data_IF_591516083492
#
_entry.id   IF_591516083492
#
_cell.length_a   1.000
_cell.length_b   1.000
_cell.length_c   1.000
_cell.angle_alpha   90.00
_cell.angle_beta   90.00
_cell.angle_gamma   90.00
#
_symmetry.space_group_name_H-M   'P 1'
#
loop_
_entity.id
_entity.type
_entity.pdbx_description
1 polymer ?
#
# COMPACT_ATOMS: atom_id res chain seq x y z
N UNK A 1 -69.68 6.68 -62.75
CA UNK A 1 -68.61 7.37 -63.26
C UNK A 1 -67.68 7.94 -62.29
N UNK A 2 -66.64 7.72 -62.00
CA UNK A 2 -65.58 8.13 -61.15
C UNK A 2 -65.29 9.56 -61.23
N UNK A 3 -64.82 10.35 -60.34
CA UNK A 3 -64.56 11.51 -59.85
C UNK A 3 -63.06 11.66 -58.93
N UNK A 4 -62.16 11.39 -59.32
CA UNK A 4 -60.68 11.54 -58.84
C UNK A 4 -60.39 12.55 -57.74
N UNK A 5 -60.46 12.83 -57.03
CA UNK A 5 -59.61 14.32 -56.55
C UNK A 5 -57.93 13.92 -56.09
N UNK A 6 -57.26 14.86 -56.80
CA UNK A 6 -55.72 14.71 -56.21
C UNK A 6 -55.38 15.19 -54.92
N UNK A 7 -54.49 14.13 -54.22
CA UNK A 7 -54.06 14.74 -52.34
C UNK A 7 -52.59 15.11 -52.89
N UNK A 8 -51.91 16.02 -52.73
CA UNK A 8 -50.64 16.21 -52.95
C UNK A 8 -50.07 16.37 -51.22
N UNK A 9 -49.18 15.47 -51.67
CA UNK A 9 -48.02 14.83 -50.73
C UNK A 9 -46.87 15.14 -50.54
N UNK A 10 -46.73 16.58 -49.44
CA UNK A 10 -45.55 17.04 -48.98
C UNK A 10 -44.60 16.87 -48.92
N UNK A 11 -43.05 15.83 -49.44
CA UNK A 11 -42.48 15.50 -49.19
C UNK A 11 -41.10 16.11 -47.98
N UNK A 12 -41.25 15.79 -46.82
CA UNK A 12 -40.40 16.75 -45.96
C UNK A 12 -39.39 15.53 -45.50
N UNK A 13 -37.96 16.22 -46.38
CA UNK A 13 -36.99 15.67 -45.68
C UNK A 13 -36.25 15.18 -44.72
N UNK A 14 -36.19 13.83 -44.68
CA UNK A 14 -35.42 13.20 -43.02
C UNK A 14 -34.22 13.44 -42.85
N UNK A 15 -33.60 14.81 -42.50
CA UNK A 15 -32.07 15.06 -41.97
C UNK A 15 -31.64 13.60 -41.21
N UNK A 16 -31.46 12.91 -41.68
CA UNK A 16 -30.68 11.42 -41.09
C UNK A 16 -29.44 11.71 -40.45
N UNK A 17 -29.35 12.41 -39.27
CA UNK A 17 -28.12 12.34 -38.28
C UNK A 17 -27.79 11.14 -38.32
N UNK A 18 -26.79 10.90 -38.84
CA UNK A 18 -25.56 9.91 -38.80
C UNK A 18 -24.74 10.05 -37.18
N UNK A 19 -24.96 9.57 -36.55
CA UNK A 19 -24.34 9.74 -35.32
C UNK A 19 -23.19 8.87 -36.16
N UNK A 20 -22.21 9.28 -36.29
CA UNK A 20 -20.48 8.56 -36.10
C UNK A 20 -20.31 8.46 -34.98
N UNK A 21 -20.47 7.27 -34.26
CA UNK A 21 -19.76 7.09 -33.39
C UNK A 21 -18.12 7.00 -34.01
N UNK A 22 -17.53 7.56 -33.75
CA UNK A 22 -15.65 7.89 -33.34
C UNK A 22 -15.69 6.72 -32.68
N UNK A 23 -15.16 5.69 -33.43
CA UNK A 23 -14.27 4.65 -32.74
C UNK A 23 -13.04 5.45 -32.14
N UNK A 24 -13.39 6.37 -31.07
CA UNK A 24 -12.33 6.58 -30.43
C UNK A 24 -10.87 5.23 -30.48
N UNK A 25 -9.91 5.87 -30.63
CA UNK A 25 -8.59 5.39 -31.13
C UNK A 25 -8.28 5.03 -29.41
N UNK A 26 -8.55 4.40 -28.96
CA UNK A 26 -8.48 3.59 -27.72
C UNK A 26 -7.50 2.95 -26.98
N UNK A 27 -6.10 4.29 -27.25
CA UNK A 27 -4.57 3.49 -27.11
C UNK A 27 -4.74 2.61 -26.25
N UNK A 28 -4.04 1.82 -26.13
CA UNK A 28 -3.51 0.46 -25.56
C UNK A 28 -2.63 0.80 -24.31
N UNK A 29 -3.34 1.68 -23.46
CA UNK A 29 -2.88 2.15 -22.44
C UNK A 29 -2.93 0.77 -21.29
N UNK A 30 -1.86 0.85 -20.52
CA UNK A 30 -1.67 -0.32 -19.16
C UNK A 30 -1.47 0.43 -18.52
N UNK A 31 -1.27 0.23 -17.26
CA UNK A 31 -0.38 0.68 -15.99
C UNK A 31 0.12 -0.60 -15.37
N UNK A 32 1.25 -0.35 -15.10
CA UNK A 32 2.20 -1.50 -14.66
C UNK A 32 2.72 -0.99 -13.09
N UNK A 33 2.76 -2.07 -12.18
CA UNK A 33 3.63 -1.86 -11.02
C UNK A 33 4.32 -3.42 -11.09
N UNK A 34 5.50 -3.49 -9.89
CA UNK A 34 6.31 -4.20 -9.22
C UNK A 34 5.43 -4.85 -8.02
N UNK A 35 4.46 -6.07 -7.72
CA UNK A 35 3.82 -6.70 -7.18
C UNK A 35 4.72 -7.53 -5.84
N UNK A 36 5.29 -7.40 -5.48
CA UNK A 36 6.35 -7.90 -4.07
C UNK A 36 5.47 -8.21 -2.72
N UNK A 37 4.00 -8.07 -2.97
CA UNK A 37 3.08 -8.04 -1.52
C UNK A 37 2.55 -9.84 -1.63
N UNK A 38 3.02 -10.02 -0.12
CA UNK A 38 2.54 -11.59 0.28
C UNK A 38 1.05 -11.19 0.40
N UNK A 39 0.06 -12.09 -0.44
CA UNK A 39 -1.40 -12.35 0.17
C UNK A 39 -1.72 -11.84 1.58
N UNK A 40 -2.57 -10.82 1.80
CA UNK A 40 -3.32 -10.39 3.09
C UNK A 40 -2.00 -9.57 3.57
N UNK A 41 -1.27 -9.19 3.35
CA UNK A 41 0.05 -7.89 3.92
C UNK A 41 0.17 -6.63 3.16
N UNK A 42 -0.94 -6.61 2.18
CA UNK A 42 -0.53 -5.23 1.16
C UNK A 42 -1.15 -4.01 2.21
N UNK A 43 -0.20 -3.21 1.84
CA UNK A 43 -0.65 -1.86 3.18
C UNK A 43 -1.79 -1.15 2.58
N UNK A 44 -2.44 -0.67 3.83
CA UNK A 44 -3.45 -0.17 3.47
C UNK A 44 -3.99 0.93 2.41
N UNK A 45 -2.64 1.86 2.73
CA UNK A 45 -2.19 2.68 2.07
C UNK A 45 -2.25 2.67 0.35
N UNK A 46 -1.37 1.41 -0.01
CA UNK A 46 -1.01 1.31 -1.42
C UNK A 46 -2.20 0.69 -2.30
N UNK A 47 -3.18 0.00 -0.95
CA UNK A 47 -4.67 -0.25 -2.08
C UNK A 47 -5.44 0.95 -1.70
N UNK A 48 -4.96 1.87 -1.54
CA UNK A 48 -5.68 3.29 -1.96
C UNK A 48 -4.66 4.06 -3.04
N UNK A 49 -3.28 4.60 -2.84
CA UNK A 49 -2.65 4.65 -4.11
C UNK A 49 -3.19 3.57 -5.76
N UNK A 50 -3.71 2.36 -5.71
CA UNK A 50 -4.21 1.75 -6.71
C UNK A 50 -5.61 2.25 -6.84
N UNK A 51 -6.48 2.28 -6.17
CA UNK A 51 -8.11 3.29 -6.19
C UNK A 51 -7.60 4.74 -6.92
N UNK A 52 -6.76 5.56 -6.29
CA UNK A 52 -6.08 6.56 -7.10
C UNK A 52 -6.30 6.29 -8.47
N UNK A 53 -5.34 5.19 -8.74
CA UNK A 53 -5.21 5.12 -10.82
C UNK A 53 -6.31 4.93 -11.24
N UNK A 54 -7.11 3.80 -10.68
CA UNK A 54 -8.28 3.31 -11.43
C UNK A 54 -9.48 4.51 -11.44
N UNK A 55 -9.23 5.16 -10.36
CA UNK A 55 -9.97 7.05 -10.32
C UNK A 55 -9.68 7.73 -11.48
N UNK A 56 -8.21 8.40 -11.45
CA UNK A 56 -7.57 9.41 -12.21
C UNK A 56 -7.50 8.98 -13.75
N UNK A 57 -7.64 7.49 -13.91
CA UNK A 57 -7.44 6.96 -15.35
C UNK A 57 -8.70 6.87 -16.07
N UNK A 58 -9.77 6.94 -15.43
CA UNK A 58 -11.21 6.80 -16.33
C UNK A 58 -11.33 5.66 -17.00
N UNK A 59 -10.77 4.53 -16.12
CA UNK A 59 -10.44 2.97 -17.04
C UNK A 59 -10.18 2.73 -18.33
N UNK A 60 -9.38 3.72 -18.61
CA UNK A 60 -8.61 3.97 -19.98
C UNK A 60 -7.41 3.23 -20.16
N UNK A 61 -6.84 2.97 -19.38
CA UNK A 61 -5.84 1.92 -19.15
C UNK A 61 -6.23 0.61 -18.70
N UNK A 62 -7.40 -0.13 -18.21
CA UNK A 62 -8.09 -1.36 -17.45
C UNK A 62 -7.38 -0.96 -16.10
N UNK A 63 -7.67 -1.87 -15.41
CA UNK A 63 -6.85 -2.23 -13.88
C UNK A 63 -5.49 -2.50 -13.82
N UNK A 64 -4.67 -1.96 -13.32
CA UNK A 64 -3.42 -2.22 -12.65
C UNK A 64 -2.74 -3.36 -12.89
N UNK A 65 -2.17 -3.78 -13.98
CA UNK A 65 -1.39 -4.81 -14.14
C UNK A 65 -0.09 -5.28 -12.95
N UNK A 66 0.02 -6.23 -12.19
CA UNK A 66 0.79 -6.38 -11.18
C UNK A 66 1.77 -7.58 -11.57
N UNK A 67 2.74 -6.89 -11.22
CA UNK A 67 4.10 -7.82 -11.77
C UNK A 67 4.50 -8.46 -10.82
N UNK A 68 4.96 -9.61 -10.86
CA UNK A 68 5.46 -10.60 -9.83
C UNK A 68 6.28 -11.57 -10.34
N UNK A 69 6.96 -12.47 -10.06
CA UNK A 69 8.15 -13.22 -10.32
C UNK A 69 7.26 -14.92 -10.82
N UNK A 70 6.39 -15.13 -10.64
CA UNK A 70 5.24 -15.60 -11.47
C UNK A 70 4.43 -15.46 -12.78
N UNK A 71 4.48 -13.92 -12.75
CA UNK A 71 3.70 -13.56 -14.27
C UNK A 71 4.92 -12.66 -15.16
N UNK A 72 5.85 -12.61 -14.53
CA UNK A 72 7.00 -11.54 -15.04
C UNK A 72 7.60 -12.08 -16.67
N UNK A 73 7.73 -13.51 -16.83
CA UNK A 73 7.92 -13.90 -17.87
C UNK A 73 7.20 -13.70 -19.37
N UNK A 74 5.86 -13.84 -19.08
CA UNK A 74 4.81 -13.74 -19.77
C UNK A 74 4.72 -12.08 -20.36
N UNK A 75 5.44 -11.01 -19.48
CA UNK A 75 4.99 -9.81 -20.07
C UNK A 75 6.66 -9.36 -20.63
N UNK A 76 7.71 -9.96 -20.12
CA UNK A 76 8.86 -9.40 -20.70
C UNK A 76 9.83 -10.93 -21.42
N UNK A 77 9.30 -11.49 -22.49
CA UNK A 77 9.78 -12.68 -23.05
C UNK A 77 11.69 -12.78 -23.28
N UNK A 78 12.27 -11.36 -23.31
CA UNK A 78 13.74 -11.32 -23.27
C UNK A 78 14.63 -11.05 -21.44
N UNK A 79 13.59 -11.53 -20.94
CA UNK A 79 14.03 -11.41 -19.39
C UNK A 79 15.41 -12.48 -19.44
N UNK A 80 16.58 -11.73 -19.03
CA UNK A 80 17.55 -12.71 -18.37
C UNK A 80 17.37 -13.16 -17.10
N UNK A 81 18.01 -14.49 -16.84
CA UNK A 81 17.94 -15.17 -15.93
C UNK A 81 18.14 -14.04 -14.49
N UNK A 82 19.38 -13.61 -14.73
CA UNK A 82 20.12 -12.73 -13.74
C UNK A 82 19.53 -11.96 -13.21
N UNK A 83 18.13 -11.75 -13.40
CA UNK A 83 17.07 -10.76 -13.02
C UNK A 83 16.70 -11.48 -11.87
N UNK A 84 16.54 -12.92 -11.62
CA UNK A 84 15.74 -13.34 -10.63
C UNK A 84 16.87 -13.78 -9.36
N UNK A 85 18.42 -13.32 -9.77
CA UNK A 85 19.48 -13.13 -8.75
C UNK A 85 19.54 -11.52 -8.48
N UNK A 86 18.65 -10.69 -8.38
CA UNK A 86 18.66 -9.43 -7.78
C UNK A 86 18.55 -9.47 -6.34
N UNK A 87 19.17 -8.79 -5.75
CA UNK A 87 19.50 -8.71 -3.77
C UNK A 87 17.87 -8.18 -3.72
N UNK A 88 17.28 -7.24 -4.39
CA UNK A 88 16.38 -6.72 -3.57
C UNK A 88 15.29 -6.09 -4.52
N UNK A 89 14.04 -5.48 -3.74
CA UNK A 89 13.04 -5.31 -5.29
C UNK A 89 13.05 -4.23 -5.97
N UNK A 90 14.12 -3.36 -4.87
CA UNK A 90 14.31 -2.17 -5.56
C UNK A 90 15.05 -1.83 -7.26
N UNK A 91 15.87 -2.95 -7.05
CA UNK A 91 17.14 -3.13 -8.07
C UNK A 91 16.00 -4.08 -8.88
N UNK A 92 15.15 -5.01 -8.80
CA UNK A 92 14.19 -5.72 -9.66
C UNK A 92 12.76 -4.69 -10.53
N UNK A 93 12.52 -3.44 -9.43
CA UNK A 93 11.47 -2.77 -9.57
C UNK A 93 12.55 -2.08 -11.10
N UNK A 94 13.38 -1.77 -11.05
CA UNK A 94 14.66 -0.72 -11.90
C UNK A 94 14.73 -1.18 -13.22
N UNK A 95 14.73 -2.43 -13.17
CA UNK A 95 14.75 -3.48 -14.43
C UNK A 95 13.37 -3.17 -15.21
N UNK A 96 12.49 -4.05 -14.44
CA UNK A 96 10.70 -4.09 -15.34
C UNK A 96 10.56 -2.91 -15.89
N UNK A 97 10.47 -2.13 -15.02
CA UNK A 97 9.90 -0.56 -15.82
C UNK A 97 10.21 -0.64 -17.09
N UNK A 98 11.26 -0.14 -17.49
CA UNK A 98 11.91 -0.14 -19.02
C UNK A 98 11.31 -1.14 -20.15
N UNK A 99 11.76 -2.14 -19.60
CA UNK A 99 11.23 -3.38 -20.14
C UNK A 99 9.88 -3.41 -20.71
N UNK A 100 9.09 -3.09 -19.72
CA UNK A 100 7.21 -3.10 -19.81
C UNK A 100 6.93 -2.33 -20.63
N UNK A 101 7.38 -0.93 -20.55
CA UNK A 101 6.86 0.31 -21.32
C UNK A 101 7.73 0.03 -22.80
N UNK A 102 8.48 -0.90 -22.90
CA UNK A 102 9.55 -1.26 -24.22
C UNK A 102 8.99 -2.43 -24.54
N UNK A 103 7.95 -3.40 -25.03
CA UNK A 103 7.32 -4.36 -24.62
C UNK A 103 5.57 -4.22 -24.88
N UNK A 104 5.20 -3.02 -23.88
CA UNK A 104 3.93 -3.27 -23.94
C UNK A 104 3.24 -1.30 -24.28
N UNK A 105 4.00 -0.29 -24.05
CA UNK A 105 3.85 1.12 -23.73
C UNK A 105 3.26 1.14 -22.75
N UNK A 106 2.36 2.06 -22.23
CA UNK A 106 1.95 2.50 -21.30
C UNK A 106 2.32 3.41 -19.87
N UNK A 107 2.26 3.03 -18.97
CA UNK A 107 2.34 3.66 -17.67
C UNK A 107 3.07 2.72 -16.60
N UNK A 108 3.92 2.92 -16.48
CA UNK A 108 4.53 2.28 -15.24
C UNK A 108 4.70 3.36 -13.91
N UNK A 109 4.48 3.03 -12.53
CA UNK A 109 4.36 3.82 -11.64
C UNK A 109 4.95 3.04 -10.29
N UNK A 110 5.69 2.87 -9.59
CA UNK A 110 5.92 2.26 -8.02
C UNK A 110 4.35 2.37 -7.30
N UNK A 111 4.20 1.43 -6.57
CA UNK A 111 3.55 1.17 -5.35
C UNK A 111 2.32 2.13 -4.49
N UNK A 112 3.78 3.02 -4.72
CA UNK A 112 3.37 4.38 -3.21
C UNK A 112 3.54 5.72 -3.74
N UNK A 113 3.07 5.66 -5.04
CA UNK A 113 2.48 6.98 -5.86
C UNK A 113 1.26 7.13 -5.85
N UNK A 114 0.34 8.58 -5.35
CA UNK A 114 -0.53 8.67 -5.16
C UNK A 114 -0.87 9.88 -6.38
N UNK A 115 -1.77 9.04 -7.06
CA UNK A 115 -2.40 10.30 -8.47
C UNK A 115 -3.65 11.15 -7.65
N UNK A 116 -3.52 12.76 -7.87
CA UNK A 116 -4.47 13.80 -7.40
C UNK A 116 -5.25 14.25 -8.56
N UNK A 117 -4.91 14.08 -9.71
CA UNK A 117 -5.92 14.55 -10.84
C UNK A 117 -5.49 13.53 -12.09
N UNK A 118 -6.31 13.44 -13.09
CA UNK A 118 -6.73 12.99 -14.01
C UNK A 118 -5.30 12.70 -15.15
N UNK A 119 -5.29 11.28 -15.39
CA UNK A 119 -4.00 10.52 -16.23
C UNK A 119 -4.15 11.12 -17.35
N UNK A 120 -5.10 11.63 -18.10
CA UNK A 120 -5.65 12.08 -19.36
C UNK A 120 -4.75 12.36 -20.40
N UNK A 121 -3.26 13.45 -19.50
CA UNK A 121 -2.74 14.09 -20.10
C UNK A 121 -1.05 13.15 -20.31
N UNK A 122 -1.52 12.37 -19.43
CA UNK A 122 0.04 11.01 -19.80
C UNK A 122 -0.44 10.22 -20.73
N UNK A 123 -1.40 9.47 -20.65
CA UNK A 123 -2.39 8.93 -21.75
C UNK A 123 -2.45 9.33 -22.75
N UNK A 124 -3.10 10.81 -22.85
CA UNK A 124 -3.07 11.42 -24.30
C UNK A 124 -1.94 11.31 -25.43
N UNK A 125 -0.18 11.55 -24.07
CA UNK A 125 1.02 11.65 -24.28
C UNK A 125 1.60 10.39 -25.31
N UNK A 126 1.05 9.38 -24.28
CA UNK A 126 1.34 7.61 -24.85
C UNK A 126 0.87 7.75 -25.82
N UNK A 127 -0.96 8.03 -26.53
CA UNK A 127 -1.15 8.25 -27.57
C UNK A 127 -0.24 8.83 -28.70
N UNK A 128 -0.18 9.50 -28.42
CA UNK A 128 0.59 10.54 -29.48
C UNK A 128 2.14 10.27 -29.01
N UNK A 129 2.34 9.20 -29.11
CA UNK A 129 3.72 8.67 -29.49
C UNK A 129 4.64 9.15 -28.89
N UNK A 130 5.01 9.93 -27.40
CA UNK A 130 5.75 10.13 -26.37
C UNK A 130 6.97 9.26 -26.62
N UNK A 131 8.20 9.43 -26.46
CA UNK A 131 9.27 8.09 -26.39
C UNK A 131 9.47 7.94 -24.49
N UNK A 132 9.27 8.99 -23.93
CA UNK A 132 9.44 9.19 -22.32
C UNK A 132 9.01 10.25 -21.70
N UNK A 133 7.56 10.17 -20.66
CA UNK A 133 6.86 10.91 -19.81
C UNK A 133 7.33 10.31 -18.65
N UNK A 134 7.77 11.45 -18.30
CA UNK A 134 8.54 11.27 -16.35
C UNK A 134 8.28 12.57 -15.79
N UNK A 135 8.67 12.61 -14.25
CA UNK A 135 9.21 13.86 -13.76
C UNK A 135 10.51 14.14 -13.48
N UNK A 136 10.82 15.35 -12.79
CA UNK A 136 12.21 15.72 -12.46
C UNK A 136 12.29 17.33 -12.32
N UNK A 137 13.71 17.68 -11.74
CA UNK A 137 13.63 18.57 -11.09
C UNK A 137 13.32 19.63 -11.85
N UNK A 138 13.69 19.38 -13.68
CA UNK A 138 13.82 20.42 -15.06
C UNK A 138 12.88 20.19 -16.09
N UNK A 139 12.72 20.43 -16.90
CA UNK A 139 11.79 20.27 -18.06
C UNK A 139 12.35 19.90 -19.07
N UNK A 140 14.07 19.66 -19.15
CA UNK A 140 15.29 19.30 -20.02
C UNK A 140 14.68 17.50 -19.47
N UNK A 141 14.40 17.19 -19.01
CA UNK A 141 14.01 15.93 -18.91
C UNK A 141 15.99 14.95 -18.39
N UNK A 142 16.65 15.50 -18.14
CA UNK A 142 18.14 15.17 -18.10
C UNK A 142 18.58 14.41 -16.86
N UNK A 143 17.60 14.35 -15.73
CA UNK A 143 17.97 13.81 -14.34
C UNK A 143 16.60 13.30 -13.75
N UNK A 144 15.63 12.95 -14.80
CA UNK A 144 14.08 11.94 -14.89
C UNK A 144 14.29 11.00 -13.42
N UNK A 145 12.95 10.68 -12.94
CA UNK A 145 13.07 9.60 -12.28
C UNK A 145 11.93 8.40 -12.37
N UNK A 146 12.72 7.59 -12.10
CA UNK A 146 12.19 6.03 -12.53
C UNK A 146 11.22 5.43 -12.36
N UNK A 147 10.93 5.92 -11.14
CA UNK A 147 9.61 5.51 -10.30
C UNK A 147 8.33 5.64 -11.06
N UNK A 148 8.29 7.07 -12.04
CA UNK A 148 7.07 6.69 -12.41
C UNK A 148 7.48 7.25 -14.40
N UNK A 149 7.25 6.17 -15.03
CA UNK A 149 7.57 6.08 -16.73
C UNK A 149 6.39 6.12 -17.38
N UNK A 150 6.15 6.63 -18.51
CA UNK A 150 5.46 6.03 -19.04
C UNK A 150 5.86 6.67 -20.98
N UNK A 151 5.46 5.92 -21.91
CA UNK A 151 5.93 6.06 -23.37
C UNK A 151 5.04 5.20 -24.09
N UNK A 152 5.48 5.32 -25.26
CA UNK A 152 4.76 4.47 -26.37
C UNK A 152 5.91 2.90 -26.19
N UNK A 153 4.72 2.00 -27.48
CA UNK A 153 5.27 0.52 -27.36
C UNK A 153 6.62 0.85 -28.48
N UNK A 154 7.63 -0.08 -28.15
CA UNK A 154 8.78 0.38 -28.86
C UNK A 154 9.03 1.22 -28.85
N UNK A 155 9.26 2.54 -28.36
CA UNK A 155 9.77 3.48 -28.04
C UNK A 155 11.67 3.37 -28.37
N UNK A 156 12.28 3.76 -29.08
CA UNK A 156 13.51 3.23 -29.54
C UNK A 156 14.79 3.58 -28.41
N UNK A 157 14.18 4.47 -27.72
CA UNK A 157 14.65 4.96 -26.25
C UNK A 157 14.59 3.99 -24.98
N UNK A 158 12.80 3.80 -24.72
CA UNK A 158 13.29 2.61 -24.28
C UNK A 158 13.72 1.39 -24.42
N UNK A 159 14.16 1.01 -25.43
CA UNK A 159 14.82 -0.28 -25.92
C UNK A 159 16.23 0.11 -25.46
N UNK A 160 17.15 1.34 -25.81
CA UNK A 160 18.03 1.32 -25.55
C UNK A 160 18.34 1.50 -24.01
N UNK A 161 17.77 1.47 -23.38
CA UNK A 161 17.71 1.42 -21.73
C UNK A 161 17.77 -0.29 -21.89
N UNK A 162 16.70 -0.84 -22.11
CA UNK A 162 16.62 -2.24 -21.95
C UNK A 162 17.75 -3.17 -22.40
N UNK A 163 18.38 -2.51 -23.14
CA UNK A 163 19.55 -3.30 -23.70
C UNK A 163 21.01 -3.20 -22.85
N UNK A 164 20.96 -2.05 -21.87
CA UNK A 164 21.42 -1.24 -21.46
C UNK A 164 21.64 -2.02 -19.88
N UNK A 165 20.48 -2.27 -19.65
CA UNK A 165 20.07 -2.88 -18.25
C UNK A 165 20.61 -4.28 -18.67
N UNK A 166 19.96 -5.05 -19.15
CA UNK A 166 20.16 -6.44 -19.68
C UNK A 166 22.22 -6.85 -19.58
N UNK A 167 22.56 -5.97 -20.45
CA UNK A 167 23.66 -5.75 -20.76
C UNK A 167 24.89 -5.78 -19.14
N UNK A 168 24.41 -4.87 -18.26
CA UNK A 168 24.56 -4.61 -17.31
C UNK A 168 24.71 -5.54 -15.90
N UNK A 169 23.72 -6.81 -16.40
CA UNK A 169 23.13 -7.69 -15.24
C UNK A 169 24.10 -8.72 -15.92
N UNK A 170 23.75 -9.27 -17.54
CA UNK A 170 24.90 -10.22 -17.91
C UNK A 170 26.21 -10.01 -17.55
N UNK A 171 26.88 -8.96 -17.48
CA UNK A 171 28.34 -8.63 -17.05
C UNK A 171 28.97 -8.96 -15.99
N UNK A 172 29.07 -10.15 -16.23
CA UNK A 172 29.61 -11.35 -15.01
C UNK A 172 30.90 -10.70 -14.61
N UNK A 173 31.13 -10.82 -13.14
CA UNK A 173 32.27 -9.87 -12.45
C UNK A 173 33.12 -11.49 -12.53
N UNK A 174 34.36 -10.86 -12.90
CA UNK A 174 35.42 -11.60 -12.85
C UNK A 174 35.65 -12.09 -10.77
N UNK A 175 35.55 -11.24 -10.25
CA UNK A 175 35.93 -11.03 -8.56
C UNK A 175 34.42 -10.77 -7.74
N UNK A 176 34.46 -10.97 -6.71
CA UNK A 176 33.08 -10.02 -6.19
C UNK A 176 33.38 -9.59 -4.91
N UNK A 177 34.47 -9.04 -5.11
CA UNK A 177 35.15 -7.80 -4.64
C UNK A 177 34.96 -6.29 -5.10
N UNK A 178 34.34 -6.56 -6.63
CA UNK A 178 34.06 -4.67 -7.55
C UNK A 178 32.80 -3.87 -6.50
N UNK A 179 33.49 -3.46 -5.59
CA UNK A 179 32.23 -3.01 -5.42
C UNK A 179 32.12 -1.43 -5.73
N UNK A 180 33.31 -1.05 -6.56
CA UNK A 180 32.87 -0.07 -7.52
C UNK A 180 31.63 0.11 -8.40
N UNK A 181 30.59 0.79 -7.73
CA UNK A 181 30.02 1.40 -8.40
C UNK A 181 28.95 0.70 -9.68
N UNK A 182 29.14 -0.79 -9.90
CA UNK A 182 28.28 -1.43 -11.09
C UNK A 182 27.73 -2.29 -10.49
N UNK A 183 26.76 -2.67 -11.19
CA UNK A 183 25.78 -3.67 -11.32
C UNK A 183 26.81 -5.18 -11.96
N UNK A 184 26.69 -6.23 -10.87
CA UNK A 184 27.95 -7.17 -10.78
C UNK A 184 26.75 -9.16 -10.62
N UNK A 185 26.76 -9.77 -11.38
CA UNK A 185 26.61 -10.83 -11.99
C UNK A 185 27.30 -11.96 -11.40
N UNK A 186 27.75 -13.08 -10.23
CA UNK A 186 28.67 -13.96 -10.57
C UNK A 186 28.20 -14.86 -11.50
N UNK A 187 29.20 -15.43 -11.87
CA UNK A 187 28.89 -16.54 -12.89
C UNK A 187 28.06 -17.80 -12.48
N UNK A 188 28.50 -17.98 -10.76
CA UNK A 188 27.54 -19.39 -10.33
C UNK A 188 26.41 -18.89 -10.21
N UNK A 189 25.08 -19.47 -10.84
CA UNK A 189 23.74 -18.97 -10.51
C UNK A 189 23.06 -19.10 -8.99
N UNK A 190 24.33 -19.75 -8.03
CA UNK A 190 23.97 -19.77 -6.82
C UNK A 190 23.90 -18.68 -6.06
N UNK A 191 24.49 -17.56 -6.54
CA UNK A 191 24.91 -16.34 -5.97
C UNK A 191 24.33 -15.33 -5.78
N UNK A 192 23.53 -14.67 -5.70
CA UNK A 192 22.84 -13.09 -5.48
C UNK A 192 24.03 -12.12 -6.28
N UNK A 193 23.83 -11.56 -7.06
CA UNK A 193 23.89 -10.43 -8.33
C UNK A 193 23.98 -9.41 -6.71
N UNK A 194 25.24 -8.74 -6.53
CA UNK A 194 25.65 -7.45 -6.07
C UNK A 194 25.02 -5.71 -7.16
N UNK A 195 24.28 -5.06 -6.82
CA UNK A 195 23.72 -4.42 -7.61
C UNK A 195 23.72 -2.90 -6.14
N UNK A 196 23.87 -1.83 -6.28
CA UNK A 196 24.46 -0.71 -5.86
C UNK A 196 22.96 0.57 -5.87
N UNK A 197 22.12 0.96 -5.50
CA UNK A 197 21.15 1.88 -5.24
C UNK A 197 20.81 3.01 -6.33
N UNK A 198 20.02 2.33 -7.25
CA UNK A 198 19.69 3.23 -8.51
C UNK A 198 20.89 2.85 -9.85
N UNK A 199 21.93 1.45 -9.66
CA UNK A 199 22.97 1.86 -10.40
C UNK A 199 22.51 0.91 -11.64
N UNK A 200 21.48 0.16 -11.72
CA UNK A 200 20.48 -0.38 -12.80
C UNK A 200 19.71 0.28 -13.60
N UNK A 201 19.00 1.45 -12.47
CA UNK A 201 18.15 2.46 -12.61
C UNK A 201 18.44 3.86 -13.29
N UNK A 202 18.77 4.48 -12.39
CA UNK A 202 18.81 6.21 -12.95
C UNK A 202 20.60 5.68 -13.49
N UNK A 203 21.71 5.00 -12.99
CA UNK A 203 23.04 5.18 -13.64
C UNK A 203 23.10 4.39 -15.15
N UNK A 204 21.83 3.79 -15.28
CA UNK A 204 22.12 3.62 -16.99
C UNK A 204 21.00 3.89 -17.43
N UNK A 205 19.63 4.66 -17.02
CA UNK A 205 19.17 5.40 -17.48
C UNK A 205 19.59 6.63 -18.32
N UNK A 206 20.16 7.23 -17.14
CA UNK A 206 20.25 8.85 -17.90
C UNK A 206 21.04 8.72 -18.34
N UNK A 207 22.37 8.23 -18.60
CA UNK A 207 24.13 8.10 -19.77
C UNK A 207 23.20 7.97 -21.10
N UNK A 208 22.20 7.05 -20.83
CA UNK A 208 21.26 6.47 -22.04
C UNK A 208 20.75 7.53 -22.79
N UNK A 209 19.62 8.17 -21.88
CA UNK A 209 19.10 9.34 -22.43
C UNK A 209 19.44 10.47 -22.99
N UNK A 210 20.80 10.69 -22.48
CA UNK A 210 21.89 11.67 -22.87
C UNK A 210 22.11 11.24 -24.39
N UNK A 211 23.23 10.34 -24.28
CA UNK A 211 23.35 9.97 -25.61
C UNK A 211 22.34 9.94 -27.27
N UNK A 212 21.21 8.98 -25.75
CA UNK A 212 20.17 9.09 -27.46
C UNK A 212 19.24 9.93 -27.79
N UNK A 213 19.30 11.06 -26.77
CA UNK A 213 18.32 12.60 -26.82
C UNK A 213 19.37 13.25 -27.96
N UNK A 214 20.98 13.18 -27.58
CA UNK A 214 21.99 14.25 -28.63
C UNK A 214 22.11 13.71 -30.06
N UNK A 215 21.40 12.02 -30.34
CA UNK A 215 21.37 11.89 -31.78
C UNK A 215 20.06 11.55 -32.38
N UNK A 216 18.85 12.06 -31.44
CA UNK A 216 16.96 12.09 -31.82
C UNK A 216 16.92 13.07 -31.41
N UNK A 217 17.03 13.94 -32.07
CA UNK A 217 16.59 15.24 -31.33
C UNK A 217 15.00 15.91 -31.81
N UNK A 218 14.32 14.72 -32.57
CA UNK A 218 12.89 14.74 -32.42
C UNK A 218 12.20 13.59 -31.51
N UNK A 219 13.08 13.16 -30.57
CA UNK A 219 12.11 12.53 -29.82
C UNK A 219 11.46 13.21 -28.89
N UNK A 220 10.33 12.40 -28.84
CA UNK A 220 9.25 13.39 -27.74
C UNK A 220 9.08 12.98 -26.22
N UNK A 221 9.50 13.93 -25.48
CA UNK A 221 9.54 13.63 -24.36
C UNK A 221 8.91 14.88 -23.66
N UNK A 222 8.52 14.24 -22.18
CA UNK A 222 7.94 15.09 -21.49
C UNK A 222 8.32 14.64 -19.73
N UNK A 223 8.64 15.75 -19.12
CA UNK A 223 8.96 15.94 -17.82
C UNK A 223 7.69 17.14 -16.51
N UNK A 224 7.32 16.32 -15.93
CA UNK A 224 6.30 17.10 -15.12
C UNK A 224 7.48 17.75 -14.05
N UNK A 225 8.05 19.09 -14.46
CA UNK A 225 9.28 19.36 -13.59
C UNK A 225 8.94 19.95 -12.36
N UNK A 226 9.75 20.33 -11.37
CA UNK A 226 9.54 20.94 -9.99
C UNK A 226 9.83 23.01 -10.22
N UNK A 227 10.23 23.41 -11.12
CA UNK A 227 10.16 24.66 -11.88
C UNK A 227 8.64 25.40 -11.99
N UNK A 228 8.19 24.05 -12.26
CA UNK A 228 6.74 24.51 -13.19
C UNK A 228 5.73 23.82 -11.28
N UNK A 229 5.99 23.45 -10.30
CA UNK A 229 5.84 23.02 -9.55
C UNK A 229 4.42 21.50 -9.50
N UNK A 230 5.19 20.98 -10.62
CA UNK A 230 4.35 19.28 -10.90
C UNK A 230 5.01 18.04 -11.08
N UNK A 231 6.55 18.38 -10.25
CA UNK A 231 7.32 17.09 -10.40
C UNK A 231 6.77 16.17 -9.17
N UNK A 232 6.61 14.98 -8.63
CA UNK A 232 5.58 14.27 -8.17
C UNK A 232 6.43 14.05 -6.56
N UNK A 233 7.94 14.56 -6.49
CA UNK A 233 8.16 14.61 -5.39
C UNK A 233 9.17 16.27 -5.27
N UNK A 234 7.96 16.79 -4.47
CA UNK A 234 8.31 18.24 -3.99
C UNK A 234 9.47 18.75 -3.66
N UNK A 235 10.20 19.33 -3.42
CA UNK A 235 11.51 20.02 -2.55
C UNK A 235 10.68 19.74 -1.31
N UNK A 236 11.63 19.39 -0.18
CA UNK A 236 10.74 19.12 1.32
C UNK A 236 9.65 18.52 1.41
N UNK A 237 9.35 17.64 0.41
CA UNK A 237 8.29 16.51 0.80
C UNK A 237 8.63 15.61 1.16
N UNK A 238 9.88 14.83 1.65
CA UNK A 238 10.10 14.42 2.51
C UNK A 238 10.53 14.40 4.08
N UNK A 239 10.93 15.57 4.43
CA UNK A 239 10.67 16.24 5.44
C UNK A 239 9.39 16.45 6.12
N UNK A 240 8.38 16.73 4.97
CA UNK A 240 7.08 16.98 5.47
C UNK A 240 6.17 15.39 6.01
N UNK A 241 6.68 14.14 5.72
CA UNK A 241 6.32 13.18 5.26
C UNK A 241 6.78 12.28 6.24
N UNK A 242 8.28 12.22 6.66
CA UNK A 242 8.60 11.90 7.60
C UNK A 242 9.02 12.58 9.08
N UNK A 243 7.94 13.89 9.05
CA UNK A 243 7.93 14.96 10.35
C UNK A 243 6.38 14.07 11.01
N UNK A 244 5.35 13.67 9.72
CA UNK A 244 3.75 13.84 10.02
C UNK A 244 3.29 15.16 10.23
N UNK A 245 3.74 16.23 9.26
CA UNK A 245 3.50 17.45 9.75
C UNK A 245 2.02 17.60 9.24
N UNK A 246 1.08 18.24 10.44
CA UNK A 246 -0.33 18.62 10.31
C UNK A 246 0.17 19.76 8.79
N UNK A 247 -1.10 20.00 8.29
CA UNK A 247 -1.41 20.98 7.02
C UNK A 247 -1.38 22.24 7.21
N UNK A 248 -1.52 22.67 8.19
CA UNK A 248 -1.32 23.69 9.04
C UNK A 248 -0.24 24.53 9.28
N UNK A 249 0.83 23.32 9.42
CA UNK A 249 2.59 23.22 9.38
C UNK A 249 3.29 23.44 8.01
N UNK A 250 3.09 22.07 7.25
CA UNK A 250 3.54 21.95 6.79
C UNK A 250 3.36 22.92 5.60
N UNK A 251 2.06 23.44 5.56
CA UNK A 251 2.01 24.70 4.02
C UNK A 251 2.98 25.90 4.64
N UNK A 252 3.30 26.62 5.44
CA UNK A 252 4.07 27.64 6.00
C UNK A 252 5.84 26.87 5.43
N UNK A 253 5.92 25.71 5.99
CA UNK A 253 6.78 25.25 5.32
C UNK A 253 7.44 25.26 4.02
N UNK A 254 6.22 24.46 3.35
CA UNK A 254 6.58 24.82 1.45
C UNK A 254 6.37 26.04 1.28
N UNK A 255 6.06 27.06 1.55
CA UNK A 255 5.78 28.09 1.54
C UNK A 255 7.23 29.12 1.83
N UNK A 256 7.72 28.72 2.96
CA UNK A 256 9.30 28.86 3.69
C UNK A 256 10.43 28.45 2.41
N UNK A 257 10.63 27.52 1.86
CA UNK A 257 11.47 26.93 1.18
C UNK A 257 11.00 27.16 -0.35
N UNK A 258 10.09 27.92 -0.44
CA UNK A 258 9.40 28.32 -1.98
C UNK A 258 9.00 27.11 -2.84
N UNK A 259 8.41 26.17 -2.17
CA UNK A 259 7.73 24.94 -3.46
C UNK A 259 6.59 25.46 -3.51
N UNK A 260 6.60 24.97 -4.98
CA UNK A 260 4.90 25.40 -6.13
C UNK A 260 4.19 24.10 -5.80
N UNK A 261 2.88 24.88 -5.94
CA UNK A 261 1.61 24.05 -5.71
C UNK A 261 1.78 22.92 -4.62
N UNK A 262 2.49 23.05 -3.63
CA UNK A 262 2.34 21.15 -2.53
C UNK A 262 1.36 20.78 -2.70
N UNK A 263 -0.05 21.13 -3.02
CA UNK A 263 -0.97 20.42 -2.77
C UNK A 263 -1.84 20.22 -4.21
N UNK A 264 -1.04 20.31 -4.95
CA UNK A 264 -1.76 20.68 -6.32
C UNK A 264 -0.95 20.37 -7.97
N UNK A 265 -0.74 18.62 -7.57
CA UNK A 265 0.05 18.05 -8.36
C UNK A 265 -0.34 16.59 -9.01
N UNK A 266 0.10 16.69 -10.32
CA UNK A 266 -0.96 15.21 -10.84
C UNK A 266 -0.85 14.19 -9.87
N UNK A 267 0.33 14.11 -9.75
CA UNK A 267 0.45 12.39 -8.63
C UNK A 267 2.30 12.87 -7.65
N UNK A 268 2.01 12.45 -6.38
CA UNK A 268 2.81 12.43 -5.51
C UNK A 268 3.93 10.51 -5.37
N UNK A 269 4.77 11.18 -4.89
CA UNK A 269 5.71 9.73 -4.62
C UNK A 269 5.87 9.99 -3.29
N UNK A 270 5.45 9.22 -2.52
CA UNK A 270 4.79 8.93 -1.15
C UNK A 270 6.68 8.34 -0.66
N UNK A 271 7.20 7.40 -0.87
CA UNK A 271 8.69 7.03 -0.56
C UNK A 271 8.52 6.50 0.45
N UNK A 272 7.97 4.87 0.07
CA UNK A 272 7.47 3.70 0.81
C UNK A 272 9.02 3.19 1.09
N UNK A 273 10.03 3.10 0.05
CA UNK A 273 11.11 2.49 0.30
C UNK A 273 12.41 3.39 1.62
N UNK A 274 11.95 4.37 1.86
CA UNK A 274 12.26 5.28 2.50
C UNK A 274 11.89 4.90 4.00
N UNK A 275 10.80 4.17 3.95
CA UNK A 275 9.95 3.99 5.22
C UNK A 275 8.57 4.85 5.47
N UNK A 276 8.09 5.63 4.58
CA UNK A 276 6.45 5.85 4.69
C UNK A 276 5.97 5.02 5.58
N UNK A 277 4.99 3.59 5.17
CA UNK A 277 4.59 2.37 5.81
C UNK A 277 5.00 2.40 7.14
N UNK A 278 5.97 2.76 7.74
CA UNK A 278 6.29 2.25 9.43
C UNK A 278 6.12 3.80 9.63
N UNK A 279 6.00 4.95 9.19
CA UNK A 279 5.54 6.07 10.24
C UNK A 279 4.28 6.58 10.21
N UNK A 280 3.36 5.95 9.12
CA UNK A 280 1.88 6.35 9.30
C UNK A 280 1.19 4.66 9.69
N UNK A 281 -0.07 5.04 10.26
CA UNK A 281 -1.22 4.29 10.73
C UNK A 281 -1.96 4.19 9.40
N UNK A 282 -2.86 3.41 9.36
CA UNK A 282 -3.42 3.49 8.02
C UNK A 282 -4.64 4.74 8.31
N UNK A 283 -4.83 4.37 9.44
CA UNK A 283 -6.07 5.72 10.32
C UNK A 283 -5.31 7.13 9.86
N UNK A 284 -4.29 7.50 9.27
CA UNK A 284 -3.56 8.81 8.97
C UNK A 284 -4.25 9.51 7.63
N UNK A 285 -4.33 8.35 7.13
CA UNK A 285 -4.74 8.95 4.93
C UNK A 285 -6.06 9.86 5.27
N UNK A 286 -6.85 8.92 6.90
CA UNK A 286 -8.26 9.55 6.53
C UNK A 286 -8.39 11.19 7.24
N UNK A 287 -6.86 11.61 8.38
CA UNK A 287 -6.45 12.63 9.21
C UNK A 287 -6.64 13.91 8.35
N UNK A 288 -7.79 14.53 7.67
CA UNK A 288 -7.32 15.70 6.92
C UNK A 288 -6.76 17.02 7.97
N UNK A 289 -6.44 16.78 8.70
CA UNK A 289 -5.62 18.15 9.76
C UNK A 289 -4.12 17.34 9.41
N UNK A 290 -3.64 16.43 9.53
CA UNK A 290 -2.40 15.87 8.71
C UNK A 290 -2.51 15.98 7.35
N UNK A 291 -0.96 16.63 6.77
CA UNK A 291 -0.92 16.64 5.39
C UNK A 291 -1.25 15.71 4.25
N UNK A 292 -1.01 14.53 4.87
CA UNK A 292 -1.11 13.58 3.96
C UNK A 292 -2.50 12.90 4.30
N UNK A 293 -2.95 13.22 4.88
CA UNK A 293 -4.29 12.37 4.94
C UNK A 293 -5.56 13.77 4.21
N UNK A 294 -4.94 14.88 3.95
CA UNK A 294 -5.21 15.74 3.37
C UNK A 294 -4.86 15.85 1.64
N UNK A 295 -3.94 15.01 0.86
CA UNK A 295 -4.02 14.65 0.04
C UNK A 295 -4.54 13.12 -0.63
N UNK A 296 -5.00 12.37 0.40
CA UNK A 296 -5.94 11.53 0.21
C UNK A 296 -6.75 11.46 0.01
N UNK A 297 -7.22 12.85 0.51
CA UNK A 297 -9.20 13.59 0.91
C UNK A 297 -9.11 14.10 -0.51
N UNK A 298 -8.04 15.23 -1.03
CA UNK A 298 -8.13 15.64 -2.18
C UNK A 298 -7.80 14.48 -3.76
N UNK A 299 -7.07 12.95 -3.51
CA UNK A 299 -7.36 12.65 -4.69
C UNK A 299 -8.54 11.73 -4.45
N UNK A 300 -8.93 10.99 -3.50
CA UNK A 300 -10.27 10.05 -3.44
C UNK A 300 -11.40 10.30 -2.88
N UNK A 301 -11.76 11.68 -2.98
CA UNK A 301 -12.57 12.47 -2.16
C UNK A 301 -13.39 12.04 -0.73
N UNK A 302 -14.40 11.56 -1.10
CA UNK A 302 -15.22 11.00 -0.12
C UNK A 302 -14.88 9.42 0.10
N UNK A 303 -14.74 9.25 -1.12
CA UNK A 303 -13.75 7.59 -1.27
C UNK A 303 -12.61 7.41 0.15
N UNK A 304 -12.00 8.54 0.28
CA UNK A 304 -11.18 8.53 1.61
C UNK A 304 -11.22 8.30 3.05
N UNK A 305 -12.93 7.95 3.17
CA UNK A 305 -13.23 7.66 4.17
C UNK A 305 -12.70 6.54 4.89
N UNK A 306 -12.99 5.87 6.44
CA UNK A 306 -12.53 4.47 6.65
C UNK A 306 -13.24 3.84 5.92
N UNK A 307 -13.34 2.76 5.68
CA UNK A 307 -14.33 1.76 5.08
C UNK A 307 -14.81 1.16 6.49
N UNK A 308 -16.45 0.80 5.60
CA UNK A 308 -17.17 0.81 6.51
C UNK A 308 -16.41 -0.57 7.20
N UNK A 309 -16.15 -0.53 8.40
CA UNK A 309 -15.57 -2.09 8.50
C UNK A 309 -15.95 -2.42 10.10
N UNK A 310 -15.36 -3.35 10.97
CA UNK A 310 -15.74 -3.71 12.20
C UNK A 310 -15.67 -2.62 13.16
N UNK A 311 -14.79 -1.95 12.95
CA UNK A 311 -14.97 -0.74 14.04
C UNK A 311 -16.22 0.54 13.69
N UNK A 312 -17.17 0.19 13.48
CA UNK A 312 -18.06 1.25 12.47
C UNK A 312 -19.24 0.00 13.48
N UNK A 313 -19.48 -1.13 13.86
CA UNK A 313 -20.24 -1.86 14.69
C UNK A 313 -20.29 -1.31 16.16
N UNK A 314 -19.38 -0.68 16.69
CA UNK A 314 -19.62 -0.14 18.09
C UNK A 314 -18.31 0.22 18.81
N UNK A 315 -18.07 1.07 20.23
CA UNK A 315 -16.63 0.69 20.14
C UNK A 315 -15.98 -0.41 20.42
N UNK A 316 -14.90 -0.41 20.98
CA UNK A 316 -14.45 -1.58 21.44
C UNK A 316 -13.09 -0.86 22.40
N UNK A 317 -12.68 -1.78 23.77
CA UNK A 317 -12.07 -1.49 24.32
C UNK A 317 -11.04 -2.24 24.52
N UNK A 318 -9.94 -2.12 25.11
CA UNK A 318 -8.56 -2.76 25.29
C UNK A 318 -8.89 -3.68 26.98
N UNK A 319 -8.95 -4.38 26.43
CA UNK A 319 -8.53 -5.89 27.04
C UNK A 319 -8.10 -6.60 27.97
N UNK A 320 -6.77 -7.11 27.23
CA UNK A 320 -5.40 -7.90 26.98
C UNK A 320 -4.44 -7.24 26.74
N UNK A 321 -3.26 -7.56 27.08
CA UNK A 321 -1.88 -7.45 26.37
C UNK A 321 -1.42 -8.74 25.34
N UNK A 322 -0.65 -9.41 24.42
CA UNK A 322 -0.29 -10.32 23.94
C UNK A 322 -0.10 -11.10 25.14
N UNK A 323 -0.29 -12.44 25.39
CA UNK A 323 0.19 -13.22 26.44
C UNK A 323 -0.84 -13.36 27.47
N UNK A 324 -1.87 -12.74 27.93
CA UNK A 324 -2.89 -12.74 28.93
C UNK A 324 -4.21 -12.69 28.40
N UNK A 325 -5.40 -12.58 28.78
CA UNK A 325 -6.23 -13.25 29.01
C UNK A 325 -7.37 -11.72 28.09
N UNK A 326 -8.49 -11.67 27.46
CA UNK A 326 -9.34 -11.06 27.07
C UNK A 326 -10.82 -11.82 27.62
N UNK A 327 -11.40 -10.93 28.45
CA UNK A 327 -12.79 -11.21 29.02
C UNK A 327 -13.60 -10.73 28.19
N UNK A 328 -14.72 -11.23 27.07
CA UNK A 328 -15.46 -10.65 25.87
C UNK A 328 -16.44 -11.38 25.75
N UNK A 329 -17.39 -10.64 25.54
CA UNK A 329 -19.18 -11.31 24.90
C UNK A 329 -19.17 -10.33 23.69
N UNK A 330 -18.95 -10.78 22.88
CA UNK A 330 -18.67 -9.93 21.37
C UNK A 330 -17.23 -10.41 20.61
N UNK A 331 -16.74 -8.94 19.90
CA UNK A 331 -15.98 -9.77 18.75
C UNK A 331 -14.25 -9.18 19.67
N UNK A 332 -13.78 -10.14 19.62
CA UNK A 332 -12.05 -9.84 19.93
C UNK A 332 -11.20 -9.34 19.00
N UNK A 333 -10.97 -8.39 18.92
CA UNK A 333 -9.92 -8.13 17.72
C UNK A 333 -8.15 -8.41 18.23
N UNK A 334 -7.03 -8.91 17.92
CA UNK A 334 -5.92 -9.42 17.72
C UNK A 334 -5.15 -8.36 16.82
N UNK A 335 -4.18 -7.48 17.24
CA UNK A 335 -3.15 -6.86 16.07
C UNK A 335 -2.62 -5.78 17.03
N UNK A 336 -2.04 -5.27 15.88
CA UNK A 336 -0.70 -4.18 16.67
C UNK A 336 -1.28 -3.52 17.98
N UNK A 337 -0.11 -3.70 18.68
CA UNK A 337 -0.46 -2.53 20.33
C UNK A 337 -0.24 -1.19 19.91
N UNK A 338 0.71 -1.02 18.74
CA UNK A 338 1.57 0.56 18.89
C UNK A 338 1.43 1.18 17.40
N UNK A 339 1.32 2.53 17.24
CA UNK A 339 2.03 3.29 15.98
C UNK A 339 2.92 3.30 15.63
N UNK A 340 4.01 3.23 16.53
CA UNK A 340 5.12 3.29 15.88
C UNK A 340 6.13 2.15 15.95
N UNK A 341 5.02 0.54 15.79
CA UNK A 341 5.72 -0.67 16.22
C UNK A 341 6.92 -0.70 17.43
N UNK A 342 6.60 -0.06 18.08
CA UNK A 342 7.60 -0.32 19.47
C UNK A 342 6.73 -0.07 20.96
N UNK A 343 6.88 1.57 21.16
CA UNK A 343 6.33 1.50 22.60
C UNK A 343 5.23 3.16 22.54
N UNK A 344 5.09 3.45 20.89
CA UNK A 344 4.49 4.94 20.63
C UNK A 344 2.81 4.73 21.33
N UNK A 345 2.23 5.24 20.63
CA UNK A 345 0.87 5.35 21.41
C UNK A 345 -0.15 4.11 21.00
N UNK A 346 -0.85 3.66 21.49
CA UNK A 346 -1.57 2.59 21.59
C UNK A 346 -2.49 2.57 20.42
N UNK A 347 -2.72 1.85 19.77
CA UNK A 347 -3.85 1.66 18.85
C UNK A 347 -5.23 1.35 19.21
N UNK A 348 -6.18 2.38 18.70
CA UNK A 348 -7.43 2.24 18.94
C UNK A 348 -8.00 1.18 17.61
N UNK A 349 -9.40 0.64 17.97
CA UNK A 349 -9.65 -0.23 17.30
C UNK A 349 -9.63 0.17 15.28
N UNK A 350 -10.46 1.47 15.53
CA UNK A 350 -10.67 1.96 14.29
C UNK A 350 -9.05 1.80 13.43
N UNK A 351 -7.87 2.05 13.89
CA UNK A 351 -6.92 2.17 13.22
C UNK A 351 -6.19 0.68 13.09
N UNK A 352 -6.06 -0.28 13.97
CA UNK A 352 -5.89 -1.52 14.12
C UNK A 352 -6.74 -2.40 12.65
N UNK A 353 -8.46 -1.76 12.67
CA UNK A 353 -8.35 -2.84 11.44
C UNK A 353 -7.87 -2.16 9.79
N UNK A 354 -7.24 -1.05 9.72
CA UNK A 354 -6.45 -0.65 8.56
C UNK A 354 -5.25 -1.04 8.52
N UNK A 355 -4.42 -1.73 9.74
CA UNK A 355 -3.41 -2.79 9.86
C UNK A 355 -3.70 -4.16 9.67
N UNK A 356 -3.11 -4.92 9.74
CA UNK A 356 -3.27 -6.29 10.25
C UNK A 356 -3.88 -6.72 11.18
N UNK A 357 -4.99 -7.80 11.41
CA UNK A 357 -5.97 -7.97 12.46
C UNK A 357 -6.36 -9.50 12.02
N UNK A 358 -6.38 -10.22 13.37
CA UNK A 358 -7.47 -11.36 13.74
C UNK A 358 -8.50 -11.06 14.39
N UNK A 359 -9.64 -11.45 14.04
CA UNK A 359 -10.87 -11.74 14.74
C UNK A 359 -11.61 -12.61 15.27
N UNK A 360 -12.22 -12.87 16.37
CA UNK A 360 -12.81 -13.88 16.94
C UNK A 360 -14.22 -13.66 17.25
N UNK A 361 -15.02 -14.12 17.30
CA UNK A 361 -16.28 -13.82 17.97
C UNK A 361 -16.47 -14.66 19.21
N UNK A 362 -16.99 -14.22 20.13
CA UNK A 362 -16.08 -14.74 21.69
C UNK A 362 -17.51 -14.13 22.60
N UNK A 363 -18.01 -15.64 23.37
CA UNK A 363 -18.62 -15.93 24.37
C UNK A 363 -18.33 -16.11 25.93
N UNK A 364 -17.15 -15.35 26.44
CA UNK A 364 -16.32 -15.57 27.74
C UNK A 364 -15.10 -15.08 27.65
N UNK A 365 -14.31 -16.06 27.80
CA UNK A 365 -12.56 -15.71 28.16
C UNK A 365 -12.15 -16.15 26.57
N UNK A 366 -10.82 -15.36 26.38
CA UNK A 366 -10.15 -15.82 25.12
C UNK A 366 -8.47 -15.01 24.98
N UNK A 367 -7.51 -16.11 24.80
CA UNK A 367 -6.27 -15.56 25.34
C UNK A 367 -5.87 -15.25 24.07
N UNK A 368 -5.09 -13.65 24.66
CA UNK A 368 -4.54 -12.72 23.65
C UNK A 368 -3.03 -13.43 23.05
N UNK A 369 -3.65 -14.57 22.00
CA UNK A 369 -2.36 -15.09 21.72
C UNK A 369 -2.60 -15.28 20.67
N UNK A 370 -1.43 -15.63 19.57
CA UNK A 370 -1.04 -16.20 18.08
C UNK A 370 -2.06 -17.35 17.98
N UNK A 371 -2.10 -18.29 18.83
CA UNK A 371 -2.83 -19.57 18.80
C UNK A 371 -4.19 -19.61 19.47
N UNK A 372 -4.73 -18.61 20.28
CA UNK A 372 -5.95 -18.04 20.41
C UNK A 372 -7.08 -17.31 19.12
N UNK A 373 -5.77 -16.94 18.45
CA UNK A 373 -6.30 -16.19 16.91
C UNK A 373 -5.99 -16.82 15.60
N UNK A 374 -5.41 -17.76 15.81
CA UNK A 374 -5.48 -19.26 14.72
C UNK A 374 -4.31 -18.29 13.73
N UNK A 375 -3.20 -17.62 14.80
CA UNK A 375 -2.06 -17.15 13.44
C UNK A 375 -1.73 -16.03 14.21
N UNK A 376 0.06 -15.22 13.77
CA UNK A 376 -0.16 -13.74 14.04
C UNK A 376 -0.73 -13.42 12.68
N UNK A 377 -0.73 -12.27 13.48
CA UNK A 377 -1.51 -11.02 12.47
C UNK A 377 -0.32 -10.07 12.01
N UNK A 378 0.90 -9.85 12.88
CA UNK A 378 2.25 -9.52 12.62
C UNK A 378 3.34 -9.83 13.42
N UNK A 379 4.32 -10.36 13.00
CA UNK A 379 5.34 -11.12 13.50
C UNK A 379 6.32 -10.64 13.55
N UNK A 380 6.67 -10.17 15.19
CA UNK A 380 7.88 -9.49 15.27
C UNK A 380 7.33 -8.39 16.23
N UNK A 381 5.86 -7.92 16.42
CA UNK A 381 5.59 -6.47 16.55
C UNK A 381 4.72 -6.76 17.88
N UNK A 382 5.17 -6.05 18.92
CA UNK A 382 4.37 -6.10 19.79
C UNK A 382 2.72 -5.38 19.56
N UNK A 383 1.74 -6.89 20.20
CA UNK A 383 0.26 -7.05 20.20
C UNK A 383 -0.67 -6.77 20.99
N UNK A 384 -1.88 -6.48 21.18
CA UNK A 384 -3.66 -6.27 22.16
C UNK A 384 -4.43 -7.08 21.97
N UNK A 385 -5.31 -7.44 22.35
CA UNK A 385 -6.43 -7.05 22.15
C UNK A 385 -7.72 -6.33 22.65
N UNK A 386 -8.32 -6.07 21.63
CA UNK A 386 -9.49 -4.92 21.62
C UNK A 386 -11.16 -5.79 21.60
N UNK A 387 -12.02 -5.31 23.04
CA UNK A 387 -13.16 -6.33 22.98
C UNK A 387 -14.59 -5.51 22.19
N UNK A 388 -15.07 -5.48 21.59
CA UNK A 388 -15.93 -5.25 20.98
C UNK A 388 -16.90 -5.77 21.39
N UNK A 389 -18.00 -5.32 22.62
CA UNK A 389 -19.03 -5.95 22.77
C UNK A 389 -20.55 -5.87 22.29
N UNK A 390 -21.36 -6.90 21.95
CA UNK A 390 -22.36 -6.93 21.27
C UNK A 390 -23.22 -5.42 21.77
N UNK A 391 -23.72 -5.19 20.55
CA UNK A 391 -24.94 -4.01 21.00
C UNK A 391 -26.24 -4.63 21.74
N UNK A 392 -26.11 -3.99 23.04
CA UNK A 392 -27.69 -4.43 23.64
C UNK A 392 -27.66 -6.34 24.46
N UNK A 393 -26.24 -6.62 24.51
CA UNK A 393 -25.53 -7.44 25.19
C UNK A 393 -25.80 -6.92 26.75
N UNK A 394 -26.22 -7.99 27.99
CA UNK A 394 -25.67 -7.14 29.01
C UNK A 394 -24.10 -7.66 29.33
N UNK A 395 -23.35 -6.41 29.70
CA UNK A 395 -22.10 -6.85 30.27
C UNK A 395 -21.41 -7.88 30.91
N UNK A 396 -20.97 -8.25 30.57
CA UNK A 396 -19.94 -9.91 31.03
C UNK A 396 -20.15 -9.37 32.33
N UNK A 397 -20.67 -9.92 33.47
CA UNK A 397 -20.80 -9.67 34.41
C UNK A 397 -19.36 -10.34 35.49
N UNK A 398 -19.03 -9.34 36.23
CA UNK A 398 -17.96 -10.13 36.72
C UNK A 398 -17.91 -11.34 37.23
N UNK A 399 -17.48 -12.00 37.38
CA UNK A 399 -16.88 -13.24 38.29
C UNK A 399 -17.17 -13.33 39.88
N UNK A 400 -17.34 -12.26 40.32
CA UNK A 400 -17.34 -11.96 41.82
C UNK A 400 -19.08 -11.68 41.79
N UNK A 401 -19.42 -11.09 41.09
CA UNK A 401 -21.19 -11.29 41.12
C UNK A 401 -21.66 -12.71 41.22
N UNK A 402 -21.43 -13.76 40.69
CA UNK A 402 -22.06 -14.85 40.62
C UNK A 402 -22.05 -15.89 42.25
N UNK A 403 -21.76 -14.91 43.24
CA UNK A 403 -21.91 -15.47 44.99
C UNK A 403 -20.60 -16.04 44.91
N UNK A 404 -21.14 -16.63 46.32
CA UNK A 404 -19.87 -17.67 46.95
C UNK A 404 -19.93 -18.42 46.14
N UNK A 405 -18.20 -18.87 46.13
CA UNK A 405 -17.99 -20.11 45.58
C UNK A 405 -17.07 -20.92 46.34
N UNK A 406 -17.19 -22.18 46.70
CA UNK A 406 -16.96 -23.48 46.89
C UNK A 406 -15.78 -23.78 46.16
N UNK A 407 -14.47 -24.33 46.68
CA UNK A 407 -13.84 -25.10 46.36
C UNK A 407 -14.30 -26.70 46.06
N UNK A 408 -14.23 -27.38 44.45
CA UNK A 408 -14.90 -28.39 44.19
C UNK A 408 -13.94 -29.33 44.07
N UNK A 409 -12.71 -29.42 43.65
CA UNK A 409 -11.43 -30.03 43.48
C UNK A 409 -9.95 -29.32 43.23
N UNK A 410 -9.22 -30.07 43.44
CA UNK A 410 -7.86 -29.38 43.79
C UNK A 410 -7.62 -29.92 41.82
N UNK A 411 -6.35 -29.47 41.55
CA UNK A 411 -5.73 -29.56 40.08
C UNK A 411 -5.87 -31.85 39.96
N UNK A 412 -6.38 -32.00 38.97
CA UNK A 412 -6.42 -33.58 38.56
C UNK A 412 -7.51 -34.18 38.97
N UNK A 413 -8.05 -33.63 39.68
CA UNK A 413 -9.60 -34.12 40.32
C UNK A 413 -10.83 -33.33 39.41
N UNK A 414 -11.97 -34.51 39.55
CA UNK A 414 -13.10 -33.90 39.20
C UNK A 414 -13.81 -33.36 39.85
N UNK A 415 -14.18 -31.81 39.36
CA UNK A 415 -14.99 -30.75 39.73
C UNK A 415 -16.52 -31.07 39.47
N UNK A 416 -17.09 -31.78 40.38
CA UNK A 416 -18.54 -31.85 39.95
C UNK A 416 -19.52 -30.66 40.78
N UNK A 417 -20.22 -29.38 40.00
CA UNK A 417 -20.40 -28.94 40.39
C UNK A 417 -21.49 -28.58 39.25
N UNK A 418 -23.15 -28.04 39.66
CA UNK A 418 -24.27 -27.59 39.22
C UNK A 418 -24.16 -26.03 39.19
N UNK A 419 -23.52 -25.58 38.10
CA UNK A 419 -23.13 -24.41 38.18
C UNK A 419 -22.28 -23.65 37.39
N UNK A 420 -21.28 -22.55 37.41
CA UNK A 420 -19.83 -21.88 36.61
C UNK A 420 -18.68 -22.60 37.54
N UNK A 421 -18.07 -23.29 36.96
CA UNK A 421 -16.27 -24.11 37.37
C UNK A 421 -15.27 -22.50 37.05
N UNK A 422 -14.69 -22.05 38.41
CA UNK A 422 -13.42 -21.38 38.03
C UNK A 422 -11.93 -22.21 38.25
N UNK A 423 -11.09 -22.04 37.56
CA UNK A 423 -9.92 -22.69 37.85
C UNK A 423 -8.56 -21.27 37.98
N UNK A 424 -8.44 -21.75 38.77
CA UNK A 424 -7.39 -20.72 39.47
C UNK A 424 -6.09 -21.19 40.72
N UNK A 425 -5.26 -19.71 40.75
CA UNK A 425 -4.25 -20.68 41.99
C UNK A 425 -5.52 -20.69 43.36
N UNK A 426 -4.82 -21.91 44.12
CA UNK A 426 -5.70 -22.21 45.46
C UNK A 426 -5.49 -21.47 46.80
N UNK A 427 -4.62 -21.30 46.34
CA UNK A 427 -3.09 -20.35 47.32
C UNK A 427 -2.72 -18.91 47.09
N UNK A 428 -2.61 -17.98 48.25
CA UNK A 428 -2.04 -16.47 48.58
C UNK A 428 -0.24 -16.72 48.05
N UNK A 429 0.05 -16.29 47.64
CA UNK A 429 1.75 -15.70 47.72
C UNK A 429 2.24 -15.54 48.71
N UNK A 430 3.18 -15.81 49.34
CA UNK A 430 3.41 -15.85 50.97
C UNK A 430 3.82 -16.50 52.21
N UNK A 431 4.95 -16.18 53.19
CA UNK A 431 5.18 -17.22 54.33
C UNK A 431 4.40 -18.12 54.92
N UNK A 432 3.42 -17.65 55.03
CA UNK A 432 1.73 -18.65 55.17
C UNK A 432 0.64 -18.27 54.59
N UNK A 433 0.63 -19.29 53.10
CA UNK A 433 -0.11 -19.18 52.09
C UNK A 433 -1.60 -19.42 52.75
N UNK A 434 -2.47 -18.67 52.54
CA UNK A 434 -4.24 -19.18 52.79
C UNK A 434 -4.76 -19.49 51.38
N UNK A 435 -5.98 -20.04 51.65
CA UNK A 435 -6.91 -20.16 50.77
C UNK A 435 -7.15 -18.27 50.28
N UNK A 436 -7.44 -19.01 48.46
CA UNK A 436 -7.61 -17.29 47.91
C UNK A 436 -8.75 -17.41 47.91
N UNK A 437 -10.11 -16.61 48.54
CA UNK A 437 -11.60 -16.20 48.10
C UNK A 437 -11.70 -16.35 46.26
N UNK A 438 -12.95 -16.59 45.79
CA UNK A 438 -13.07 -16.72 44.21
C UNK A 438 -12.50 -14.86 43.99
N UNK A 439 -13.04 -13.87 43.99
CA UNK A 439 -12.25 -12.58 44.00
C UNK A 439 -11.06 -13.03 44.07
N UNK A 440 -9.96 -13.32 44.70
CA UNK A 440 -8.88 -13.35 44.92
C UNK A 440 -8.20 -14.47 43.33
N UNK A 441 -8.91 -15.79 43.22
CA UNK A 441 -8.51 -16.57 42.73
C UNK A 441 -8.86 -16.20 41.14
N UNK A 442 -9.87 -15.51 40.66
CA UNK A 442 -9.85 -14.71 39.66
C UNK A 442 -9.13 -14.25 39.34
N UNK A 443 -8.70 -12.63 40.59
CA UNK A 443 -7.30 -12.10 40.20
C UNK A 443 -6.24 -12.38 40.09
N UNK A 444 -5.89 -13.47 40.83
CA UNK A 444 -4.58 -14.18 40.47
C UNK A 444 -4.34 -15.20 39.28
N UNK A 445 -5.35 -15.25 38.74
CA UNK A 445 -5.13 -15.66 36.98
C UNK A 445 -4.59 -14.59 35.83
N UNK A 446 -4.99 -13.27 36.97
CA UNK A 446 -4.93 -11.95 35.98
C UNK A 446 -3.49 -11.28 36.68
N UNK A 447 -3.10 -11.99 37.50
CA UNK A 447 -0.79 -11.62 37.75
C UNK A 447 -0.51 -13.02 37.29
N UNK A 448 0.52 -12.75 36.16
CA UNK A 448 1.09 -13.74 35.42
C UNK A 448 2.55 -13.09 35.99
N UNK A 449 3.50 -14.12 36.50
CA UNK A 449 4.91 -14.06 37.11
C UNK A 449 5.81 -13.02 36.40
N UNK A 450 6.53 -12.51 36.72
CA UNK A 450 7.54 -11.70 36.21
C UNK A 450 8.98 -13.14 36.09
#
# INVERSE_FOLDING_TARGET
>A
MGVATLVAVLLVPTLGVKLQVEHEKRADCKIFAMWDYHAGKVPFFIQKDLESWALHSHGRCGSPVLINDTNIADYIPDLPEEYFRLPDHGSRSDVIRYALIYHHGGIYMDTDILVLRDLNEVIDKVADDYDLISYSQKKSCKSFSSNFLAGRKHSAFMKKVWEAQKKAMTDHCTSHDDRDTKVCCPADPKKKCHVHWGAIGEMVSHPAFDEFAASNPTMKKHCFAEEDGESFAPEGMGTVLFTKRKLNDALPFFTGIKTKKPMDRLAYHLFNAQGFQREYAGSAIFDSTLFVGALYRKSLGNASAPPKGPADDGPAEYCASEGEVCPCSGKVFFGRKFDNDKDGDKLELSEMVLAQYRMQEVHGDIACTTSGFQGDPQINRPKQCLCQAMVGGPAPKSPAEDGPATLCANEGEMCHCQGKAYYGRKFSLGKAPRILSLAETVKSVYRAQH
#
